data_IF_286293625921
#
_entry.id   IF_286293625921
#
_cell.length_a   1.000
_cell.length_b   1.000
_cell.length_c   1.000
_cell.angle_alpha   90.00
_cell.angle_beta   90.00
_cell.angle_gamma   90.00
#
_symmetry.space_group_name_H-M   'P 1'
#
loop_
_entity.id
_entity.type
_entity.pdbx_description
1 polymer ?
#
# COMPACT_ATOMS: atom_id res chain seq x y z
N UNK A 1 -12.04 1.48 9.67
CA UNK A 1 -11.07 0.34 10.10
C UNK A 1 -10.10 0.11 8.65
N UNK A 2 -9.42 1.22 8.33
CA UNK A 2 -8.33 1.01 7.21
C UNK A 2 -7.30 -0.13 7.48
N UNK A 3 -7.27 -0.71 6.09
CA UNK A 3 -6.39 -1.46 6.25
C UNK A 3 -4.77 -1.75 7.31
N UNK A 4 -5.15 -2.69 7.66
CA UNK A 4 -3.96 -3.23 8.92
C UNK A 4 -2.85 -3.37 8.03
N UNK A 5 -2.30 -2.22 7.16
CA UNK A 5 -0.79 -2.51 7.00
C UNK A 5 0.33 -2.26 7.82
N UNK A 6 0.09 -2.31 9.38
CA UNK A 6 0.48 -2.52 10.09
C UNK A 6 1.53 -4.15 10.56
N UNK A 7 1.07 -5.16 10.13
CA UNK A 7 1.82 -6.19 10.01
C UNK A 7 2.12 -6.81 8.88
N UNK A 8 1.67 -6.30 7.77
CA UNK A 8 2.00 -6.39 6.51
C UNK A 8 1.03 -7.42 5.60
N UNK A 9 0.27 -6.67 4.72
CA UNK A 9 -1.06 -7.70 3.20
C UNK A 9 -0.01 -7.95 2.73
N UNK A 10 -0.58 -9.19 2.21
CA UNK A 10 -0.32 -9.99 1.35
C UNK A 10 -0.57 -9.22 -0.31
N UNK A 11 -0.29 -9.25 -1.09
CA UNK A 11 -0.01 -8.58 -2.78
C UNK A 11 -1.24 -9.14 -2.83
N UNK A 12 -1.92 -10.26 -2.56
CA UNK A 12 -3.26 -10.57 -3.59
C UNK A 12 -4.26 -9.91 -2.41
N UNK A 13 -4.25 -10.38 -1.05
CA UNK A 13 -5.45 -9.78 -0.27
C UNK A 13 -5.39 -8.38 -0.39
N UNK A 14 -4.68 -7.49 -0.96
CA UNK A 14 -5.04 -6.34 -0.88
C UNK A 14 -5.92 -6.58 -2.11
N UNK A 15 -6.03 -6.67 -3.04
CA UNK A 15 -6.95 -6.46 -4.51
C UNK A 15 -8.26 -7.25 -3.51
N UNK A 16 -8.53 -8.07 -2.86
CA UNK A 16 -9.48 -8.45 -2.48
C UNK A 16 -10.17 -7.67 -1.29
N UNK A 17 -9.55 -6.66 -0.62
CA UNK A 17 -9.67 -6.17 0.46
C UNK A 17 -10.44 -4.43 0.24
N UNK A 18 -9.64 -4.19 -1.34
CA UNK A 18 -9.64 -2.82 -1.62
C UNK A 18 -10.32 -3.04 -2.54
N UNK A 19 -10.83 -4.16 -3.89
CA UNK A 19 -11.63 -3.84 -4.56
C UNK A 19 -11.18 -3.00 -6.30
N UNK A 20 -9.63 -1.94 -5.66
CA UNK A 20 -9.01 -1.42 -6.80
C UNK A 20 -7.82 -2.73 -7.77
N UNK A 21 -8.31 -2.24 -8.58
CA UNK A 21 -7.26 -2.94 -9.44
C UNK A 21 -5.77 -3.30 -9.14
N UNK A 22 -5.01 -4.14 -9.33
CA UNK A 22 -3.21 -3.97 -9.16
C UNK A 22 -2.45 -3.15 -9.49
N UNK A 23 -2.59 -2.78 -11.00
CA UNK A 23 -2.72 -1.64 -11.86
C UNK A 23 -2.39 -0.52 -11.91
N UNK A 24 -4.00 0.23 -10.93
CA UNK A 24 -4.08 1.73 -10.53
C UNK A 24 -3.02 1.47 -9.00
N UNK A 25 -2.76 0.65 -8.15
CA UNK A 25 -2.39 0.50 -6.79
C UNK A 25 -0.70 0.14 -7.07
N UNK A 26 -0.03 -0.22 -8.17
CA UNK A 26 1.05 -0.28 -8.71
C UNK A 26 1.95 0.84 -8.78
N UNK A 27 1.32 2.38 -9.02
CA UNK A 27 1.70 3.18 -9.11
C UNK A 27 2.23 4.03 -8.02
N UNK A 28 0.82 3.72 -6.88
CA UNK A 28 1.00 4.17 -5.72
C UNK A 28 2.18 3.31 -4.37
N UNK A 29 2.17 2.06 -4.80
CA UNK A 29 3.04 0.99 -4.98
C UNK A 29 4.54 1.26 -4.86
N UNK A 30 5.07 1.64 -6.42
CA UNK A 30 6.26 2.41 -6.54
C UNK A 30 6.64 3.91 -5.83
N UNK A 31 5.51 4.15 -5.98
CA UNK A 31 5.93 5.88 -5.06
C UNK A 31 6.05 5.48 -3.89
N UNK A 32 5.47 5.07 -3.35
CA UNK A 32 5.73 4.62 -1.34
C UNK A 32 6.93 4.06 -1.72
N UNK A 33 7.07 3.14 -2.18
CA UNK A 33 8.30 2.24 -2.26
C UNK A 33 10.04 3.42 -2.80
N UNK A 34 9.75 3.89 -3.62
CA UNK A 34 10.34 5.45 -3.92
C UNK A 34 10.54 6.34 -2.61
N UNK A 35 9.41 5.99 -1.94
CA UNK A 35 9.66 7.13 -0.59
C UNK A 35 10.21 7.06 0.82
N UNK A 36 10.33 5.56 0.62
CA UNK A 36 10.97 4.40 1.70
C UNK A 36 10.02 4.43 2.67
N UNK A 37 8.68 4.73 2.13
CA UNK A 37 7.39 4.46 2.99
C UNK A 37 6.88 2.91 2.86
N UNK A 38 7.21 1.88 1.81
CA UNK A 38 6.65 0.99 2.28
C UNK A 38 8.23 -0.15 1.40
N UNK A 39 8.10 -1.33 1.45
CA UNK A 39 8.87 -2.50 1.26
C UNK A 39 7.94 -3.76 0.13
N UNK A 40 8.40 -4.02 -0.14
CA UNK A 40 7.62 -4.88 -1.34
C UNK A 40 8.50 -6.35 -1.16
N UNK A 41 8.16 -6.80 -0.85
CA UNK A 41 8.69 -8.64 -0.51
C UNK A 41 7.75 -9.13 -1.40
N UNK A 42 8.55 -10.48 -2.00
CA UNK A 42 8.04 -11.01 -3.06
C UNK A 42 5.82 -11.53 -3.11
N UNK A 43 6.10 -11.92 -1.94
CA UNK A 43 4.50 -11.80 -1.29
C UNK A 43 3.63 -11.08 -0.72
N UNK A 44 4.63 -9.97 0.00
CA UNK A 44 4.05 -9.22 0.92
C UNK A 44 4.49 -8.04 0.85
N UNK A 45 2.89 -6.66 1.67
CA UNK A 45 3.86 -5.54 1.07
C UNK A 45 3.87 -4.95 2.69
N UNK A 46 4.84 -4.73 3.24
CA UNK A 46 4.86 -3.74 4.66
C UNK A 46 5.52 -2.32 4.32
N UNK A 47 4.81 -1.94 5.72
CA UNK A 47 5.31 -0.41 5.92
C UNK A 47 6.85 -0.16 6.61
N UNK A 48 7.45 0.39 5.58
CA UNK A 48 8.75 0.36 6.40
C UNK A 48 8.21 1.72 8.46
N UNK A 49 9.23 1.62 9.27
CA UNK A 49 9.23 2.47 9.90
C UNK A 49 9.25 4.08 9.72
N UNK A 50 9.51 4.29 8.73
CA UNK A 50 9.15 5.68 8.44
C UNK A 50 8.18 5.65 7.71
N UNK A 51 7.19 4.75 6.77
CA UNK A 51 5.63 4.82 6.74
C UNK A 51 5.17 4.37 7.84
N UNK A 52 5.14 3.67 8.81
CA UNK A 52 4.25 3.72 9.80
C UNK A 52 3.73 5.07 10.70
N UNK A 53 5.11 6.22 10.41
CA UNK A 53 5.00 7.69 10.99
C UNK A 53 4.63 8.04 9.95
N UNK A 54 4.30 7.91 8.73
CA UNK A 54 3.47 8.87 7.86
C UNK A 54 2.29 7.83 6.92
N UNK A 55 1.80 6.97 7.88
CA UNK A 55 0.66 5.78 7.62
C UNK A 55 -0.74 6.85 7.13
N UNK A 56 -0.58 7.94 7.35
CA UNK A 56 -1.63 9.09 6.81
C UNK A 56 -1.40 9.58 5.34
N UNK A 57 -0.16 9.25 4.75
CA UNK A 57 0.19 9.90 3.88
C UNK A 57 0.21 8.72 3.27
N UNK A 58 0.65 7.73 3.46
CA UNK A 58 0.80 6.22 3.17
C UNK A 58 -0.89 5.95 2.33
N UNK A 59 -1.92 6.25 3.39
CA UNK A 59 -3.16 5.73 2.85
C UNK A 59 -3.56 6.79 1.93
N UNK A 60 -3.62 7.90 2.17
CA UNK A 60 -3.88 8.80 1.23
C UNK A 60 -3.34 8.63 -0.63
N UNK A 61 -1.92 8.26 -0.54
CA UNK A 61 -1.48 7.30 -1.88
C UNK A 61 -2.50 6.56 -1.98
N UNK A 62 -2.86 6.06 -1.36
CA UNK A 62 -3.78 4.48 -2.25
C UNK A 62 -5.10 5.11 -2.74
N UNK A 63 -5.84 6.03 -1.76
CA UNK A 63 -7.20 6.87 -1.79
C UNK A 63 -7.29 7.49 -3.03
N UNK A 64 -6.00 8.10 -3.64
CA UNK A 64 -5.70 8.66 -4.68
C UNK A 64 -5.84 8.32 -6.08
N UNK A 65 -6.13 6.41 -5.74
CA UNK A 65 -6.09 5.80 -7.01
C UNK A 65 -7.53 5.70 -7.36
N UNK A 66 -8.11 6.49 -8.22
CA UNK A 66 -9.11 5.78 -8.84
C UNK A 66 -9.88 4.82 -8.88
N UNK A 67 -11.03 4.21 -8.42
CA UNK A 67 -11.49 3.07 -8.86
C UNK A 67 -11.84 2.85 -10.18
N UNK A 68 -11.81 1.45 -10.95
CA UNK A 68 -12.35 1.37 -11.94
C UNK A 68 -13.73 1.56 -12.07
#
# INVERSE_FOLDING_TARGET
NALRLTDGVPSNSFFERTGVSLNSVEIALNEAERRGLLVRDHQTLRPTPLGMRFLSDLQALFLKVPAP
#
